data_IF_669300127715
#
_entry.id   IF_669300127715
#
_cell.length_a   1.000
_cell.length_b   1.000
_cell.length_c   1.000
_cell.angle_alpha   90.00
_cell.angle_beta   90.00
_cell.angle_gamma   90.00
#
_symmetry.space_group_name_H-M   'P 1'
#
loop_
_entity.id
_entity.type
_entity.pdbx_description
1 polymer ?
#
# COMPACT_ATOMS: atom_id res chain seq x y z
N UNK A 1 1.99 -2.56 -13.58
CA UNK A 1 2.64 -2.09 -13.77
C UNK A 1 3.47 -2.62 -14.80
N UNK A 2 4.38 -1.99 -15.79
CA UNK A 2 4.99 -2.45 -16.78
C UNK A 2 6.23 -2.36 -17.59
N UNK A 3 6.83 -3.40 -17.34
CA UNK A 3 8.39 -3.92 -17.45
C UNK A 3 8.65 -3.57 -19.07
N UNK A 4 9.97 -2.99 -19.23
CA UNK A 4 10.51 -3.36 -20.78
C UNK A 4 12.07 -3.48 -20.71
N UNK A 5 12.40 -4.39 -21.82
CA UNK A 5 13.85 -4.46 -22.36
C UNK A 5 14.02 -4.86 -23.46
N UNK A 6 15.22 -4.42 -23.88
CA UNK A 6 16.00 -4.07 -24.80
C UNK A 6 17.00 -4.85 -25.36
N UNK A 7 17.28 -4.96 -26.55
CA UNK A 7 18.73 -5.55 -27.31
C UNK A 7 19.74 -4.36 -26.90
N UNK A 8 20.70 -4.23 -26.87
CA UNK A 8 21.98 -3.30 -26.79
C UNK A 8 23.22 -3.92 -27.82
N UNK A 9 23.18 -3.22 -28.83
CA UNK A 9 24.76 -3.87 -29.86
C UNK A 9 25.17 -2.15 -29.99
N UNK A 10 26.55 -2.19 -29.68
CA UNK A 10 27.79 -1.53 -29.65
C UNK A 10 27.00 -0.19 -28.92
N UNK A 11 26.71 -0.56 -27.92
CA UNK A 11 26.52 0.62 -27.09
C UNK A 11 24.86 1.33 -27.53
N UNK A 12 24.55 1.13 -28.59
CA UNK A 12 22.89 1.31 -28.64
C UNK A 12 21.88 0.59 -29.08
N UNK A 13 20.72 0.72 -28.33
CA UNK A 13 19.46 0.11 -28.24
C UNK A 13 18.66 -0.28 -29.92
N UNK A 14 18.86 -1.65 -29.94
CA UNK A 14 18.44 -1.78 -31.46
C UNK A 14 16.92 -1.95 -31.57
N UNK A 15 16.34 -1.12 -32.55
CA UNK A 15 15.46 -0.62 -32.66
C UNK A 15 14.67 -2.01 -33.10
N UNK A 16 13.50 -1.89 -32.88
CA UNK A 16 11.88 -2.34 -32.71
C UNK A 16 12.87 -3.82 -31.94
N UNK A 17 13.36 -3.96 -30.83
CA UNK A 17 14.05 -4.75 -30.22
C UNK A 17 13.27 -4.45 -28.77
N UNK A 18 12.03 -4.35 -28.46
CA UNK A 18 11.69 -3.86 -27.04
C UNK A 18 10.68 -4.91 -27.24
N UNK A 19 10.89 -6.15 -25.57
CA UNK A 19 10.21 -7.01 -25.07
C UNK A 19 9.04 -5.74 -23.72
N UNK A 20 8.21 -5.81 -23.53
CA UNK A 20 6.62 -5.75 -22.36
C UNK A 20 6.23 -6.37 -21.98
N UNK A 21 6.05 -6.42 -20.13
CA UNK A 21 5.56 -7.82 -19.61
C UNK A 21 4.69 -6.50 -18.64
N UNK A 22 3.45 -6.80 -18.51
CA UNK A 22 2.32 -6.15 -17.60
C UNK A 22 2.39 -7.03 -16.59
N UNK A 23 2.52 -6.82 -15.22
CA UNK A 23 2.65 -7.30 -14.24
C UNK A 23 1.54 -6.54 -13.12
N UNK A 24 0.60 -7.82 -12.70
CA UNK A 24 -0.28 -7.18 -11.41
C UNK A 24 0.01 -7.83 -10.20
N UNK A 25 0.97 -7.27 -9.08
CA UNK A 25 1.40 -6.90 -8.15
C UNK A 25 0.25 -7.46 -7.10
N UNK A 26 0.18 -8.45 -5.79
CA UNK A 26 -0.01 -9.16 -5.12
C UNK A 26 0.44 -8.52 -3.74
N UNK A 27 -0.06 -8.01 -3.04
CA UNK A 27 0.39 -7.07 -1.64
C UNK A 27 -0.69 -7.34 -0.87
N UNK A 28 -0.06 -7.09 0.60
CA UNK A 28 -1.18 -6.51 1.74
C UNK A 28 -0.03 -5.42 2.68
N UNK A 29 -0.83 -4.28 2.25
CA UNK A 29 -0.59 -3.26 3.18
C UNK A 29 -1.27 -3.42 4.63
N UNK A 30 -0.20 -3.07 5.74
CA UNK A 30 -0.96 -2.80 7.31
C UNK A 30 -0.81 -1.29 7.53
N UNK A 31 -2.04 -0.83 7.64
CA UNK A 31 -1.97 0.70 8.48
C UNK A 31 -2.21 0.83 9.96
N UNK A 32 -1.85 1.69 10.22
CA UNK A 32 -1.83 1.58 11.86
C UNK A 32 -1.52 2.97 12.56
N UNK A 33 -1.55 3.01 14.00
CA UNK A 33 -0.89 3.96 14.40
C UNK A 33 0.54 3.53 15.24
N UNK A 34 1.85 4.44 14.84
CA UNK A 34 3.23 3.64 15.69
C UNK A 34 3.22 4.61 17.34
N UNK A 35 2.27 5.59 17.83
CA UNK A 35 2.40 6.48 18.71
C UNK A 35 1.32 6.24 19.48
N UNK A 36 1.04 6.38 20.54
CA UNK A 36 -0.25 6.12 21.62
C UNK A 36 -0.92 7.24 21.20
N UNK A 37 -2.86 6.60 21.65
CA UNK A 37 -3.79 7.45 21.74
C UNK A 37 -3.82 7.83 23.09
N UNK A 38 -4.07 9.51 22.77
CA UNK A 38 -4.64 9.75 24.26
C UNK A 38 -5.68 9.83 24.41
N UNK A 39 -6.71 10.13 25.71
CA UNK A 39 -8.20 9.79 26.14
C UNK A 39 -8.08 10.75 27.08
N UNK A 40 -8.83 11.88 26.71
CA UNK A 40 -8.92 13.03 27.67
C UNK A 40 -10.84 12.61 28.45
N UNK A 41 -10.70 12.80 29.51
CA UNK A 41 -11.44 12.79 30.41
C UNK A 41 -12.37 14.29 30.49
N UNK A 42 -13.28 14.59 29.71
CA UNK A 42 -14.11 15.74 29.55
C UNK A 42 -15.49 16.73 30.56
N UNK A 43 -15.83 15.50 30.64
CA UNK A 43 -17.14 15.43 31.53
C UNK A 43 -17.83 14.04 31.80
N UNK A 44 -18.54 14.04 32.83
CA UNK A 44 -19.56 13.08 33.23
C UNK A 44 -20.03 12.48 31.73
N UNK A 45 -19.79 11.28 31.53
CA UNK A 45 -19.95 10.35 30.38
C UNK A 45 -19.59 10.99 28.84
N UNK A 46 -18.59 11.94 29.25
CA UNK A 46 -17.82 12.13 27.86
C UNK A 46 -16.04 12.20 28.17
N UNK A 47 -15.35 11.93 26.66
CA UNK A 47 -14.34 11.61 26.64
C UNK A 47 -14.00 11.72 25.12
N UNK A 48 -12.58 12.71 25.09
CA UNK A 48 -11.82 13.00 23.75
C UNK A 48 -10.80 12.24 23.36
N UNK A 49 -11.29 11.41 22.17
CA UNK A 49 -9.92 10.51 21.76
C UNK A 49 -9.07 11.05 20.97
N UNK A 50 -7.82 11.35 20.94
CA UNK A 50 -7.34 11.75 19.87
C UNK A 50 -5.76 10.83 19.40
N UNK A 51 -6.33 10.72 18.24
CA UNK A 51 -5.55 9.48 17.46
C UNK A 51 -4.26 10.32 16.62
N UNK A 52 -2.83 9.54 16.98
CA UNK A 52 -1.93 10.21 16.22
C UNK A 52 -2.61 9.83 14.34
N UNK A 53 -1.44 10.53 13.76
CA UNK A 53 -1.41 10.52 12.31
C UNK A 53 -1.47 8.53 12.18
N UNK A 54 -1.94 8.17 10.84
CA UNK A 54 -1.91 7.05 10.48
C UNK A 54 -0.79 7.27 9.66
N UNK A 55 0.11 5.84 9.54
CA UNK A 55 1.26 4.95 9.20
C UNK A 55 0.76 3.67 8.94
N UNK A 56 1.66 3.47 7.41
CA UNK A 56 1.81 1.87 6.84
C UNK A 56 2.86 1.40 8.16
N UNK A 57 2.69 0.36 8.84
CA UNK A 57 3.28 -0.62 9.89
C UNK A 57 3.50 -1.58 9.59
N UNK A 58 3.64 -2.18 7.98
CA UNK A 58 3.50 -3.17 7.34
C UNK A 58 3.27 -3.67 6.14
N UNK A 59 4.15 -4.40 4.98
CA UNK A 59 4.22 -4.23 4.18
C UNK A 59 4.74 -5.89 3.67
N UNK A 60 3.86 -6.41 2.95
CA UNK A 60 3.88 -8.06 2.77
C UNK A 60 3.76 -8.36 1.27
N UNK A 61 4.53 -8.73 -0.01
CA UNK A 61 4.27 -8.99 -0.88
C UNK A 61 3.12 -10.66 -0.63
N UNK A 62 2.02 -10.93 -1.85
CA UNK A 62 1.94 -12.30 -1.13
C UNK A 62 3.01 -13.77 -1.42
N UNK A 63 2.71 -14.16 -0.17
CA UNK A 63 3.45 -15.53 -0.20
C UNK A 63 3.85 -16.64 -0.99
N UNK A 64 2.26 -17.04 -1.85
CA UNK A 64 1.98 -17.62 -2.87
C UNK A 64 2.33 -17.44 -4.04
N UNK A 65 1.51 -16.55 -4.63
CA UNK A 65 2.00 -15.62 -5.52
C UNK A 65 1.72 -14.13 -5.66
N UNK A 66 3.19 -13.50 -5.50
CA UNK A 66 3.41 -12.19 -5.09
C UNK A 66 3.33 -11.15 -6.63
N UNK A 67 2.96 -12.34 -7.65
CA UNK A 67 2.37 -11.14 -8.52
C UNK A 67 1.32 -12.08 -10.10
N UNK A 68 1.27 -11.60 -10.77
CA UNK A 68 0.39 -12.08 -11.74
C UNK A 68 1.06 -11.83 -12.97
N UNK A 69 1.90 -12.40 -14.15
CA UNK A 69 1.79 -11.99 -15.40
C UNK A 69 0.50 -11.85 -16.43
N UNK A 70 -0.23 -10.27 -16.73
CA UNK A 70 -1.02 -10.42 -17.42
C UNK A 70 -0.48 -10.89 -18.89
N UNK A 71 0.12 -9.91 -19.27
CA UNK A 71 0.23 -9.79 -20.78
C UNK A 71 2.23 -9.86 -20.74
N UNK A 72 2.31 -10.15 -22.47
CA UNK A 72 3.28 -9.90 -22.59
C UNK A 72 3.34 -10.18 -23.77
N UNK A 73 4.47 -8.25 -24.73
CA UNK A 73 4.84 -8.49 -26.48
C UNK A 73 5.95 -8.22 -26.14
N UNK A 74 6.08 -8.17 -27.57
CA UNK A 74 7.36 -8.10 -28.53
C UNK A 74 7.53 -7.44 -29.29
N UNK A 75 8.28 -6.82 -29.87
CA UNK A 75 8.23 -6.04 -30.96
C UNK A 75 9.01 -7.22 -31.96
N UNK A 76 8.76 -6.75 -33.53
CA UNK A 76 9.82 -7.82 -34.39
C UNK A 76 11.00 -8.02 -34.51
N UNK A 77 11.61 -7.62 -33.99
CA UNK A 77 13.17 -8.01 -33.32
C UNK A 77 13.83 -8.20 -32.07
N UNK A 78 12.29 -8.30 -31.17
CA UNK A 78 12.58 -8.93 -30.01
C UNK A 78 13.00 -9.74 -29.67
N UNK A 79 13.15 -10.71 -30.79
CA UNK A 79 14.11 -11.93 -30.38
C UNK A 79 15.43 -12.55 -30.02
N UNK A 80 16.20 -11.38 -30.22
CA UNK A 80 17.06 -11.32 -29.58
C UNK A 80 17.10 -10.85 -28.38
N UNK A 81 16.23 -10.12 -27.80
CA UNK A 81 15.76 -9.43 -26.50
C UNK A 81 15.66 -10.12 -25.51
N UNK A 82 16.86 -10.69 -24.66
CA UNK A 82 16.34 -11.46 -23.34
C UNK A 82 14.92 -10.93 -22.18
N UNK A 83 14.43 -11.77 -21.36
CA UNK A 83 12.96 -12.12 -21.30
C UNK A 83 13.57 -10.92 -19.97
N UNK A 84 12.61 -10.41 -19.36
CA UNK A 84 12.45 -9.65 -17.97
C UNK A 84 12.25 -10.25 -17.11
N UNK A 85 13.30 -10.59 -16.10
CA UNK A 85 13.82 -10.82 -14.84
C UNK A 85 12.10 -10.05 -14.00
N UNK A 86 11.34 -10.42 -14.08
CA UNK A 86 9.69 -10.26 -13.27
C UNK A 86 9.91 -10.37 -11.90
N UNK A 87 10.87 -11.01 -11.06
CA UNK A 87 11.04 -11.22 -9.85
C UNK A 87 12.02 -10.06 -9.31
N UNK A 88 13.02 -9.95 -9.96
CA UNK A 88 13.59 -8.74 -9.45
C UNK A 88 12.91 -7.64 -9.59
N UNK A 89 12.45 -7.43 -10.79
CA UNK A 89 11.89 -6.05 -10.86
C UNK A 89 10.43 -5.75 -10.12
N UNK A 90 9.36 -7.11 -9.75
CA UNK A 90 8.95 -6.59 -8.55
C UNK A 90 9.58 -6.40 -7.21
N UNK A 91 10.78 -7.25 -6.73
CA UNK A 91 10.95 -6.69 -5.68
C UNK A 91 11.75 -5.36 -5.56
N UNK A 92 12.27 -4.80 -6.91
CA UNK A 92 12.49 -3.16 -6.88
C UNK A 92 11.49 -2.14 -6.82
N UNK A 93 10.08 -2.79 -7.22
CA UNK A 93 8.90 -1.98 -7.45
C UNK A 93 8.50 -1.91 -5.75
N UNK A 94 8.36 -3.12 -5.21
CA UNK A 94 7.61 -3.16 -3.86
C UNK A 94 8.18 -2.62 -2.93
N UNK A 95 9.66 -2.11 -3.37
CA UNK A 95 10.46 -1.43 -2.13
C UNK A 95 10.40 -0.31 -2.61
N UNK A 96 10.08 0.54 -3.88
CA UNK A 96 9.78 1.67 -3.92
C UNK A 96 8.23 2.42 -4.23
N UNK A 97 7.17 1.19 -3.68
CA UNK A 97 6.14 1.07 -3.29
C UNK A 97 5.42 2.88 -2.73
N UNK A 98 4.84 3.35 -3.08
CA UNK A 98 4.34 4.63 -2.75
C UNK A 98 3.40 4.48 -1.34
N UNK A 99 4.20 4.25 -0.26
CA UNK A 99 3.03 4.38 0.84
C UNK A 99 2.35 5.14 1.20
N UNK A 100 2.33 6.45 1.02
CA UNK A 100 1.96 7.49 1.30
C UNK A 100 0.65 7.83 0.20
N UNK A 101 0.89 7.44 -1.06
CA UNK A 101 -0.33 7.54 -1.60
C UNK A 101 -1.54 6.63 -0.84
N UNK A 102 -1.32 5.45 -1.03
CA UNK A 102 -2.04 4.19 -0.27
C UNK A 102 -2.79 5.16 1.34
N UNK A 103 -2.13 5.76 1.46
CA UNK A 103 -2.25 5.83 2.89
C UNK A 103 -3.38 7.03 3.17
N UNK A 104 -3.69 8.29 1.62
CA UNK A 104 -4.09 9.07 1.27
C UNK A 104 -5.88 8.52 0.68
N UNK A 105 -6.05 7.34 -0.12
CA UNK A 105 -6.57 6.69 -0.62
C UNK A 105 -7.48 6.15 0.04
N UNK A 106 -6.91 5.41 1.10
CA UNK A 106 -7.74 4.96 2.20
C UNK A 106 -8.29 5.73 3.60
N UNK A 107 -7.84 7.44 3.34
CA UNK A 107 -7.54 7.58 4.82
C UNK A 107 -9.00 7.57 5.76
N UNK A 108 -9.71 7.68 4.98
CA UNK A 108 -11.42 7.53 5.43
C UNK A 108 -12.43 6.43 6.41
N UNK A 109 -11.47 5.81 5.35
CA UNK A 109 -12.13 4.06 6.15
C UNK A 109 -11.57 3.61 7.30
N UNK A 110 -9.78 4.39 7.15
CA UNK A 110 -9.30 3.95 8.33
C UNK A 110 -9.63 4.81 9.69
N UNK A 111 -9.73 5.89 9.47
CA UNK A 111 -10.84 6.42 10.55
C UNK A 111 -11.85 6.73 10.52
N UNK A 112 -12.59 5.80 10.10
CA UNK A 112 -14.56 5.12 10.33
C UNK A 112 -13.69 3.88 11.15
N UNK A 113 -12.72 2.77 11.06
CA UNK A 113 -12.85 1.81 11.66
C UNK A 113 -12.15 2.22 12.83
N UNK A 114 -11.62 3.02 13.02
CA UNK A 114 -10.69 3.65 14.46
C UNK A 114 -11.84 4.51 14.78
N UNK A 115 -12.66 5.37 14.78
CA UNK A 115 -14.28 5.48 15.62
C UNK A 115 -14.65 4.36 15.74
N UNK A 116 -15.09 2.67 15.01
CA UNK A 116 -15.95 2.09 15.45
C UNK A 116 -15.21 1.27 16.56
N UNK A 117 -13.84 1.32 16.93
CA UNK A 117 -13.26 0.73 17.69
C UNK A 117 -13.55 0.94 18.70
N UNK A 118 -13.19 2.04 19.34
CA UNK A 118 -13.28 2.94 20.26
C UNK A 118 -14.65 3.16 20.54
N UNK A 119 -15.41 3.17 20.00
CA UNK A 119 -17.05 3.61 20.25
C UNK A 119 -17.27 1.91 20.80
N UNK A 120 -17.04 0.87 20.06
CA UNK A 120 -17.36 -0.66 20.56
C UNK A 120 -16.69 -0.66 21.96
N UNK A 121 -15.67 -0.25 22.02
CA UNK A 121 -14.93 -0.48 23.09
C UNK A 121 -15.52 0.58 24.78
N UNK A 122 -16.13 1.75 24.03
CA UNK A 122 -16.71 2.14 25.81
C UNK A 122 -18.24 2.22 25.81
N UNK A 123 -18.78 1.72 24.83
CA UNK A 123 -19.99 1.42 24.59
C UNK A 123 -19.77 0.12 25.73
N UNK A 124 -19.07 -0.83 25.91
CA UNK A 124 -19.09 -1.63 26.38
C UNK A 124 -18.91 -1.79 27.84
N UNK A 125 -18.69 -0.36 28.34
CA UNK A 125 -18.45 -0.12 29.66
C UNK A 125 -19.53 0.85 29.73
N UNK A 126 -20.10 1.81 28.83
CA UNK A 126 -21.73 2.17 29.30
C UNK A 126 -22.21 2.71 27.81
N UNK A 127 -23.31 2.65 27.44
CA UNK A 127 -24.14 2.64 26.31
C UNK A 127 -23.83 4.49 26.14
N UNK A 128 -24.28 4.86 27.46
CA UNK A 128 -24.22 6.71 27.93
C UNK A 128 -23.20 7.34 27.67
N UNK A 129 -22.00 6.34 27.05
CA UNK A 129 -21.01 7.60 27.27
C UNK A 129 -20.93 7.99 25.53
N UNK A 130 -20.38 9.27 25.48
CA UNK A 130 -20.27 10.07 24.28
C UNK A 130 -18.77 9.92 24.22
N UNK A 131 -18.12 9.85 23.06
CA UNK A 131 -16.52 10.33 22.24
C UNK A 131 -16.66 11.22 21.26
N UNK A 132 -15.64 12.15 21.35
CA UNK A 132 -15.01 13.35 20.62
C UNK A 132 -13.95 12.82 20.22
N UNK A 133 -13.88 13.08 18.70
CA UNK A 133 -12.64 12.09 17.83
C UNK A 133 -11.55 13.50 16.95
N UNK A 134 -10.66 13.54 17.64
CA UNK A 134 -9.63 14.00 17.24
C UNK A 134 -8.38 13.59 16.49
N UNK A 135 -7.91 13.81 14.91
CA UNK A 135 -7.31 13.00 14.05
C UNK A 135 -6.16 13.74 13.89
N UNK A 136 -5.03 13.06 14.48
CA UNK A 136 -3.63 14.29 13.61
C UNK A 136 -3.36 14.03 12.57
N UNK A 137 -2.81 14.90 11.09
CA UNK A 137 -2.03 15.00 11.03
C UNK A 137 -0.81 14.41 10.41
#
# INVERSE_FOLDING_TARGET
>A
MTAKNYTVLFGQEMPFSEKSALLIIKYKAKFGIKSPVSIEHLSENRYKITLPAFEVIGLELDAEEPYTLYDKSGEILSFATEEIDTAQLITDEFQSVEQEKFLADYQEDIKESAKNYYQNLFSAISPEIQLEFVFKE
#
